data_IF_088057723882
#
_entry.id   IF_088057723882
#
_cell.length_a   1.000
_cell.length_b   1.000
_cell.length_c   1.000
_cell.angle_alpha   90.00
_cell.angle_beta   90.00
_cell.angle_gamma   90.00
#
_symmetry.space_group_name_H-M   'P 1'
#
loop_
_entity.id
_entity.type
_entity.pdbx_description
1 polymer ?
#
# COMPACT_ATOMS: atom_id res chain seq x y z
N UNK A 1 20.19 27.85 -31.02
CA UNK A 1 21.14 27.78 -31.60
C UNK A 1 21.78 26.08 -32.08
N UNK A 2 21.72 26.72 -34.12
CA UNK A 2 22.12 27.19 -34.63
C UNK A 2 21.18 26.88 -36.07
N UNK A 3 20.91 28.25 -36.49
CA UNK A 3 20.76 28.64 -38.08
C UNK A 3 21.97 29.67 -38.28
N UNK A 4 22.31 29.65 -39.55
CA UNK A 4 21.86 29.93 -40.45
C UNK A 4 21.64 30.09 -41.73
N UNK A 5 20.58 29.48 -42.53
CA UNK A 5 20.25 30.69 -44.09
C UNK A 5 21.45 30.35 -44.87
N UNK A 6 20.92 30.43 -46.46
CA UNK A 6 20.93 31.32 -47.05
C UNK A 6 19.80 31.04 -48.51
N UNK A 7 18.44 31.39 -48.74
CA UNK A 7 18.54 32.46 -49.65
C UNK A 7 18.80 31.64 -51.23
N UNK A 8 17.45 31.76 -52.32
CA UNK A 8 17.23 32.99 -52.60
C UNK A 8 16.05 32.89 -53.89
N UNK A 9 14.98 33.83 -53.44
CA UNK A 9 14.44 34.55 -54.94
C UNK A 9 14.07 34.23 -56.26
N UNK A 10 12.45 34.03 -56.76
CA UNK A 10 11.63 35.45 -57.05
C UNK A 10 11.96 34.97 -58.85
N UNK A 11 10.68 35.77 -59.13
CA UNK A 11 9.58 36.68 -59.20
C UNK A 11 8.33 36.59 -59.40
N UNK A 12 7.17 37.39 -59.38
CA UNK A 12 6.47 37.78 -59.79
C UNK A 12 6.25 38.82 -61.37
N UNK A 13 5.45 38.45 -62.21
CA UNK A 13 4.78 39.38 -62.71
C UNK A 13 4.30 39.18 -64.04
N UNK A 14 2.72 39.47 -64.29
CA UNK A 14 2.28 40.64 -65.09
C UNK A 14 0.63 40.12 -65.56
N UNK A 15 -0.38 41.05 -64.98
CA UNK A 15 -1.59 41.61 -65.29
C UNK A 15 -1.72 41.91 -66.91
N UNK A 16 -2.83 41.13 -67.81
CA UNK A 16 -3.30 41.84 -68.63
C UNK A 16 -5.14 41.53 -68.71
N UNK A 17 -5.33 42.34 -69.21
CA UNK A 17 -6.77 42.07 -68.88
C UNK A 17 -7.40 42.26 -70.42
N UNK A 18 -8.47 41.72 -70.18
CA UNK A 18 -9.66 41.67 -71.72
C UNK A 18 -9.56 41.34 -72.87
N UNK A 19 -10.36 40.26 -73.56
CA UNK A 19 -12.23 40.93 -74.05
C UNK A 19 -13.00 39.72 -73.78
N UNK A 20 -14.11 40.31 -73.44
CA UNK A 20 -15.95 39.73 -73.92
C UNK A 20 -16.09 39.76 -74.97
N UNK A 21 -15.99 38.06 -75.43
CA UNK A 21 -16.69 37.88 -76.67
C UNK A 21 -18.16 36.71 -76.35
N UNK A 22 -19.38 36.96 -76.34
CA UNK A 22 -20.50 36.76 -76.01
C UNK A 22 -20.68 36.23 -77.78
N UNK A 23 -20.25 35.03 -77.74
CA UNK A 23 -21.13 34.76 -79.17
C UNK A 23 -22.31 33.44 -78.57
N UNK A 24 -23.50 34.31 -78.64
CA UNK A 24 -24.84 33.30 -79.08
C UNK A 24 -24.64 32.82 -80.97
N UNK A 25 -24.74 31.43 -80.45
CA UNK A 25 -24.91 30.40 -81.54
C UNK A 25 -26.48 29.90 -81.13
N UNK A 26 -27.24 30.58 -81.85
CA UNK A 26 -28.74 30.49 -81.60
C UNK A 26 -29.05 29.35 -83.00
N UNK A 27 -29.02 27.85 -82.92
CA UNK A 27 -29.04 27.24 -83.90
C UNK A 27 -30.56 26.26 -83.41
N UNK A 28 -31.43 27.07 -83.95
CA UNK A 28 -32.66 26.02 -83.85
C UNK A 28 -32.77 24.39 -84.18
N UNK A 29 -33.30 23.90 -83.91
CA UNK A 29 -34.15 22.49 -84.13
C UNK A 29 -33.64 21.56 -85.21
N UNK A 30 -32.95 20.64 -84.99
CA UNK A 30 -33.75 19.21 -86.00
C UNK A 30 -33.92 18.02 -85.03
N UNK A 31 -34.82 17.65 -84.76
CA UNK A 31 -35.53 16.75 -83.49
C UNK A 31 -34.48 15.41 -84.09
N UNK A 32 -33.71 15.13 -83.30
CA UNK A 32 -32.82 13.58 -83.42
C UNK A 32 -34.02 13.59 -81.50
N UNK A 33 -34.97 12.68 -81.50
CA UNK A 33 -35.22 12.31 -80.82
C UNK A 33 -34.75 10.52 -80.52
N UNK A 34 -33.29 10.56 -79.68
CA UNK A 34 -32.79 9.94 -78.90
C UNK A 34 -33.84 8.77 -78.25
N UNK A 35 -34.54 8.23 -79.08
CA UNK A 35 -35.19 7.88 -78.34
C UNK A 35 -34.50 6.64 -77.11
N UNK A 36 -34.00 6.92 -75.89
CA UNK A 36 -34.17 6.74 -74.61
C UNK A 36 -34.88 5.38 -74.27
N UNK A 37 -34.93 4.28 -75.42
CA UNK A 37 -35.40 3.34 -74.41
C UNK A 37 -34.85 3.30 -73.10
N UNK A 38 -35.54 3.35 -71.79
CA UNK A 38 -35.36 3.12 -70.68
C UNK A 38 -35.25 1.55 -71.08
N UNK A 39 -34.34 1.25 -70.61
CA UNK A 39 -33.39 -0.13 -70.76
C UNK A 39 -34.01 0.02 -69.11
N UNK A 40 -34.58 -0.29 -68.59
CA UNK A 40 -35.72 -0.56 -67.38
C UNK A 40 -34.61 -1.64 -67.39
N UNK A 41 -33.33 -1.48 -66.82
CA UNK A 41 -33.09 -2.82 -65.94
C UNK A 41 -34.06 -2.77 -64.60
N UNK A 42 -34.80 -3.76 -64.05
CA UNK A 42 -35.69 -4.33 -62.80
C UNK A 42 -34.47 -4.28 -61.84
N UNK A 43 -34.11 -3.13 -61.32
CA UNK A 43 -33.21 -2.74 -60.43
C UNK A 43 -33.78 -3.02 -59.52
N UNK A 44 -35.32 -4.06 -58.89
CA UNK A 44 -35.43 -3.71 -57.69
C UNK A 44 -36.06 -5.51 -57.61
N UNK A 45 -34.92 -6.05 -56.85
CA UNK A 45 -35.51 -7.55 -56.43
C UNK A 45 -35.99 -7.62 -55.17
N UNK A 46 -37.07 -7.06 -55.76
CA UNK A 46 -38.64 -7.52 -54.14
C UNK A 46 -38.87 -6.62 -53.87
N UNK A 47 -39.73 -6.60 -52.63
CA UNK A 47 -40.37 -5.16 -51.48
C UNK A 47 -39.97 -5.85 -50.40
N UNK A 48 -39.49 -5.51 -49.21
CA UNK A 48 -39.82 -6.11 -48.28
C UNK A 48 -41.05 -6.34 -47.25
N UNK A 49 -41.76 -7.42 -47.19
CA UNK A 49 -43.39 -7.33 -46.59
C UNK A 49 -42.87 -7.43 -44.92
N UNK A 50 -42.00 -8.07 -44.37
CA UNK A 50 -41.70 -8.58 -42.82
C UNK A 50 -40.45 -9.23 -42.57
N UNK A 51 -40.02 -9.07 -41.16
CA UNK A 51 -38.84 -9.90 -40.68
C UNK A 51 -39.40 -11.28 -40.48
N UNK A 52 -39.12 -12.23 -40.57
CA UNK A 52 -39.61 -13.42 -39.34
C UNK A 52 -38.77 -13.77 -38.56
N UNK A 53 -37.39 -13.69 -39.01
CA UNK A 53 -36.27 -14.33 -37.43
C UNK A 53 -34.75 -13.21 -38.24
N UNK A 54 -34.02 -13.51 -37.28
CA UNK A 54 -32.53 -12.54 -37.48
C UNK A 54 -31.86 -12.85 -38.78
N UNK A 55 -31.90 -13.95 -39.95
CA UNK A 55 -31.62 -13.73 -40.99
C UNK A 55 -32.69 -14.30 -42.23
N UNK A 56 -33.87 -14.43 -41.67
CA UNK A 56 -34.88 -14.28 -42.87
C UNK A 56 -36.00 -13.18 -42.55
N UNK A 57 -36.66 -13.18 -44.16
CA UNK A 57 -37.55 -12.07 -44.35
C UNK A 57 -38.62 -12.50 -45.46
N UNK A 58 -39.76 -12.09 -45.27
CA UNK A 58 -40.50 -12.47 -46.79
C UNK A 58 -40.37 -11.10 -47.32
N UNK A 59 -40.46 -11.21 -48.69
CA UNK A 59 -40.54 -10.00 -50.08
C UNK A 59 -41.38 -10.25 -50.78
N UNK A 60 -42.47 -9.43 -51.25
CA UNK A 60 -43.29 -9.12 -52.50
C UNK A 60 -41.72 -9.47 -53.73
N UNK A 61 -41.87 -10.80 -54.45
CA UNK A 61 -40.97 -10.55 -55.93
C UNK A 61 -41.80 -10.99 -56.46
N UNK A 62 -41.98 -10.73 -57.98
CA UNK A 62 -43.23 -10.61 -59.01
C UNK A 62 -44.31 -10.41 -58.62
N UNK A 63 -44.84 -9.90 -57.80
CA UNK A 63 -46.35 -9.58 -57.02
C UNK A 63 -46.21 -11.07 -56.61
N UNK A 64 -45.58 -12.14 -55.96
CA UNK A 64 -45.71 -12.82 -54.66
C UNK A 64 -45.05 -12.79 -53.73
N UNK A 65 -45.30 -12.83 -52.16
CA UNK A 65 -44.74 -13.40 -51.35
C UNK A 65 -43.53 -14.24 -51.03
N UNK A 66 -42.64 -14.04 -50.96
CA UNK A 66 -41.40 -14.89 -50.85
C UNK A 66 -40.97 -15.44 -49.98
N UNK A 67 -40.58 -15.73 -49.06
CA UNK A 67 -39.67 -16.06 -47.97
C UNK A 67 -38.12 -16.45 -48.56
N UNK A 68 -37.23 -15.73 -47.73
CA UNK A 68 -36.00 -15.00 -47.87
C UNK A 68 -35.01 -15.23 -47.11
N UNK A 69 -34.28 -16.36 -46.70
CA UNK A 69 -33.07 -16.40 -46.10
C UNK A 69 -32.19 -16.14 -46.75
N UNK A 70 -30.90 -14.96 -45.88
CA UNK A 70 -29.79 -14.69 -46.08
C UNK A 70 -28.82 -15.82 -46.38
N UNK A 71 -28.58 -15.96 -47.70
CA UNK A 71 -27.46 -16.87 -47.81
C UNK A 71 -25.72 -16.66 -46.98
N UNK A 72 -25.39 -17.36 -46.92
CA UNK A 72 -23.94 -17.77 -46.06
C UNK A 72 -24.02 -17.28 -44.53
N UNK A 73 -25.44 -17.34 -44.35
CA UNK A 73 -25.50 -16.64 -42.50
C UNK A 73 -26.60 -17.73 -42.31
N UNK A 74 -25.80 -17.69 -40.51
CA UNK A 74 -26.55 -18.35 -39.63
C UNK A 74 -26.91 -17.46 -38.56
N UNK A 75 -28.53 -17.01 -38.55
CA UNK A 75 -28.75 -16.25 -37.02
C UNK A 75 -29.07 -17.21 -36.10
N UNK A 76 -28.61 -16.60 -34.77
CA UNK A 76 -29.16 -17.42 -33.67
C UNK A 76 -31.30 -17.40 -34.14
N UNK A 77 -31.60 -18.14 -33.48
CA UNK A 77 -33.51 -18.17 -33.81
C UNK A 77 -34.08 -17.42 -32.47
N UNK A 78 -35.16 -16.98 -32.46
CA UNK A 78 -35.69 -15.97 -31.56
C UNK A 78 -37.14 -16.93 -31.11
N UNK A 79 -38.26 -16.19 -30.19
CA UNK A 79 -39.45 -16.46 -29.52
C UNK A 79 -38.99 -18.01 -28.70
N UNK A 80 -40.03 -18.59 -28.94
CA UNK A 80 -40.40 -19.99 -27.61
C UNK A 80 -39.15 -21.01 -26.99
N UNK A 81 -38.18 -20.59 -28.58
CA UNK A 81 -37.22 -22.01 -28.04
C UNK A 81 -36.13 -20.78 -29.10
N UNK A 82 -35.74 -19.56 -28.00
CA UNK A 82 -34.69 -18.66 -28.37
C UNK A 82 -33.35 -18.96 -27.59
N UNK A 83 -32.49 -19.14 -28.79
CA UNK A 83 -31.23 -19.05 -28.45
C UNK A 83 -30.77 -17.21 -28.42
N UNK A 84 -29.60 -17.57 -27.99
CA UNK A 84 -28.97 -16.15 -27.29
C UNK A 84 -28.42 -15.56 -28.28
N UNK A 85 -29.49 -14.03 -27.92
CA UNK A 85 -29.94 -13.04 -28.61
C UNK A 85 -30.55 -13.42 -29.93
N UNK A 86 -31.16 -14.38 -29.73
CA UNK A 86 -32.63 -14.39 -31.23
C UNK A 86 -33.24 -13.20 -31.35
N UNK A 87 -33.90 -12.95 -30.42
CA UNK A 87 -34.90 -11.50 -30.41
C UNK A 87 -34.31 -10.91 -30.67
N UNK A 88 -33.04 -10.23 -30.38
CA UNK A 88 -32.03 -9.14 -31.30
C UNK A 88 -32.01 -9.06 -32.08
N UNK A 89 -31.53 -10.51 -32.79
CA UNK A 89 -30.90 -10.65 -34.08
C UNK A 89 -31.91 -10.16 -35.09
N UNK A 90 -33.39 -10.82 -34.56
CA UNK A 90 -34.75 -10.36 -35.76
C UNK A 90 -34.83 -9.00 -35.75
N UNK A 91 -34.72 -8.12 -34.41
CA UNK A 91 -34.68 -6.73 -34.42
C UNK A 91 -33.61 -6.26 -35.36
N UNK A 92 -32.52 -6.46 -35.37
CA UNK A 92 -31.26 -5.74 -35.80
C UNK A 92 -31.84 -6.24 -37.18
N UNK A 93 -32.43 -7.41 -37.66
CA UNK A 93 -32.48 -7.16 -38.98
C UNK A 93 -34.12 -6.25 -39.22
N UNK A 94 -34.94 -6.39 -38.74
CA UNK A 94 -35.84 -5.75 -38.67
C UNK A 94 -35.59 -3.97 -38.79
N UNK A 95 -34.66 -3.33 -38.60
CA UNK A 95 -33.49 -2.50 -38.57
C UNK A 95 -33.56 -2.14 -39.87
N UNK A 96 -32.42 -3.05 -40.52
CA UNK A 96 -31.63 -3.19 -41.67
C UNK A 96 -32.84 -2.88 -42.60
N UNK A 97 -33.90 -3.74 -42.61
CA UNK A 97 -34.84 -4.26 -43.51
C UNK A 97 -36.36 -4.04 -42.91
N UNK A 98 -36.72 -2.53 -43.00
CA UNK A 98 -37.83 -2.70 -42.05
C UNK A 98 -39.07 -2.72 -43.68
N UNK A 99 -40.47 -2.72 -42.61
CA UNK A 99 -41.40 -3.27 -44.22
C UNK A 99 -41.41 -1.91 -45.05
N UNK A 100 -41.82 -2.54 -46.31
CA UNK A 100 -42.10 -1.28 -47.60
C UNK A 100 -40.59 -1.37 -48.48
N UNK A 101 -39.13 -1.99 -47.59
CA UNK A 101 -37.68 -1.33 -48.00
C UNK A 101 -37.50 -2.28 -49.34
N UNK A 102 -37.20 -1.73 -50.21
CA UNK A 102 -36.23 -2.36 -51.67
C UNK A 102 -35.22 -2.82 -51.32
N UNK A 103 -35.06 -3.76 -52.24
CA UNK A 103 -34.14 -5.13 -51.57
C UNK A 103 -33.76 -5.24 -53.03
N UNK A 104 -32.29 -5.91 -52.93
CA UNK A 104 -32.28 -7.06 -54.58
C UNK A 104 -31.69 -8.05 -54.18
N UNK A 105 -31.96 -9.05 -55.08
CA UNK A 105 -31.60 -10.58 -54.41
C UNK A 105 -30.54 -11.29 -54.77
N UNK A 106 -29.91 -12.08 -55.10
CA UNK A 106 -28.96 -12.34 -55.94
C UNK A 106 -29.06 -14.00 -55.30
N UNK A 107 -29.26 -15.07 -55.99
CA UNK A 107 -29.28 -16.16 -55.75
C UNK A 107 -28.35 -17.05 -56.04
N UNK A 108 -27.91 -18.41 -55.81
CA UNK A 108 -26.81 -19.22 -55.83
C UNK A 108 -27.33 -19.69 -56.85
N UNK A 109 -27.04 -19.94 -57.84
CA UNK A 109 -27.21 -20.76 -59.38
C UNK A 109 -26.52 -22.05 -59.32
N UNK A 110 -25.65 -22.51 -58.32
CA UNK A 110 -24.81 -23.70 -57.98
C UNK A 110 -25.44 -24.44 -56.60
N UNK A 111 -26.71 -23.52 -56.21
CA UNK A 111 -27.27 -24.30 -55.37
C UNK A 111 -27.95 -25.57 -55.34
N UNK A 112 -28.61 -26.51 -54.98
CA UNK A 112 -29.89 -27.33 -55.79
C UNK A 112 -30.91 -27.03 -56.09
N UNK A 113 -32.01 -27.29 -56.85
CA UNK A 113 -33.07 -26.08 -57.01
C UNK A 113 -34.32 -26.35 -55.95
N UNK A 114 -34.25 -27.23 -55.06
CA UNK A 114 -35.37 -26.81 -54.18
C UNK A 114 -34.72 -25.61 -53.12
N UNK A 115 -33.32 -25.34 -52.76
CA UNK A 115 -33.25 -24.56 -51.63
C UNK A 115 -32.35 -23.74 -52.43
N UNK A 116 -32.35 -23.56 -53.53
CA UNK A 116 -32.01 -22.03 -54.05
C UNK A 116 -33.16 -20.93 -53.92
N UNK A 117 -34.52 -21.36 -54.38
CA UNK A 117 -35.69 -21.08 -54.46
C UNK A 117 -35.76 -19.57 -53.47
N UNK A 118 -34.83 -20.12 -52.26
CA UNK A 118 -35.74 -19.26 -51.05
C UNK A 118 -34.22 -18.61 -50.02
N UNK A 119 -32.56 -18.90 -50.98
CA UNK A 119 -31.67 -18.23 -50.35
C UNK A 119 -31.03 -17.77 -51.25
N UNK A 120 -30.95 -15.95 -50.73
CA UNK A 120 -30.23 -15.01 -51.59
C UNK A 120 -29.31 -14.13 -50.58
N UNK A 121 -28.35 -13.57 -51.37
CA UNK A 121 -27.09 -11.68 -50.91
C UNK A 121 -28.48 -11.11 -51.56
N UNK A 122 -28.76 -10.36 -50.04
CA UNK A 122 -29.70 -9.22 -50.01
C UNK A 122 -28.59 -7.83 -50.14
N UNK A 123 -29.22 -6.95 -51.14
CA UNK A 123 -28.83 -5.60 -51.04
C UNK A 123 -29.54 -4.84 -50.29
N UNK A 124 -29.91 -3.76 -49.67
CA UNK A 124 -29.90 -2.77 -49.86
C UNK A 124 -29.72 -1.40 -49.62
N UNK A 125 -29.97 -0.48 -50.35
CA UNK A 125 -29.33 0.83 -50.77
C UNK A 125 -27.59 0.40 -50.75
N UNK A 126 -27.53 -0.31 -51.62
CA UNK A 126 -26.17 -0.52 -51.83
C UNK A 126 -25.43 -1.80 -50.96
N UNK A 127 -25.95 -1.89 -49.41
CA UNK A 127 -25.03 -2.48 -48.62
C UNK A 127 -25.43 -4.03 -48.67
N UNK A 128 -24.49 -4.46 -48.36
CA UNK A 128 -24.67 -5.98 -48.24
C UNK A 128 -25.12 -6.67 -46.47
N UNK A 129 -26.55 -6.90 -46.70
CA UNK A 129 -27.37 -7.00 -45.24
C UNK A 129 -27.06 -7.80 -44.84
N UNK A 130 -26.43 -9.76 -45.40
CA UNK A 130 -26.00 -10.31 -44.99
C UNK A 130 -24.52 -10.63 -43.82
N UNK A 131 -23.92 -9.39 -44.78
CA UNK A 131 -22.80 -9.32 -43.79
C UNK A 131 -22.87 -8.10 -42.52
N UNK A 132 -23.83 -7.68 -42.89
CA UNK A 132 -24.16 -6.34 -41.86
C UNK A 132 -24.64 -7.15 -40.77
N UNK A 133 -25.64 -7.72 -41.00
CA UNK A 133 -26.50 -8.52 -39.88
C UNK A 133 -24.91 -9.03 -38.84
N UNK A 134 -23.93 -10.06 -39.34
CA UNK A 134 -22.91 -10.61 -39.15
C UNK A 134 -22.04 -9.72 -38.31
N UNK A 135 -21.27 -8.27 -38.92
CA UNK A 135 -20.75 -7.19 -38.34
C UNK A 135 -21.34 -6.61 -37.21
N UNK A 136 -22.55 -7.02 -36.85
CA UNK A 136 -23.04 -6.28 -35.85
C UNK A 136 -22.96 -7.53 -34.60
N UNK A 137 -22.93 -8.97 -35.02
CA UNK A 137 -22.72 -9.38 -33.81
C UNK A 137 -24.20 -10.73 -33.53
N UNK A 138 -24.91 -10.47 -34.80
CA UNK A 138 -26.18 -11.21 -34.28
C UNK A 138 -26.26 -12.34 -35.75
N UNK A 139 -25.16 -12.77 -36.52
CA UNK A 139 -25.15 -14.33 -37.50
C UNK A 139 -23.76 -14.47 -37.58
N UNK A 140 -23.49 -15.72 -37.69
CA UNK A 140 -21.94 -16.42 -37.73
C UNK A 140 -22.26 -16.36 -39.65
N UNK A 141 -20.70 -17.10 -40.25
CA UNK A 141 -20.56 -17.54 -41.30
C UNK A 141 -21.04 -18.86 -41.30
N UNK A 142 -22.21 -19.46 -42.41
CA UNK A 142 -21.94 -20.83 -42.37
C UNK A 142 -21.71 -20.76 -44.28
N UNK A 143 -21.17 -22.30 -44.46
CA UNK A 143 -21.13 -22.87 -45.81
C UNK A 143 -22.37 -23.81 -45.93
N UNK A 144 -22.92 -23.27 -47.11
CA UNK A 144 -24.66 -23.73 -47.01
C UNK A 144 -24.90 -23.94 -48.86
N UNK A 145 -23.54 -24.00 -49.65
CA UNK A 145 -23.52 -24.14 -50.79
C UNK A 145 -22.41 -24.89 -50.97
N UNK A 146 -22.18 -25.49 -52.21
CA UNK A 146 -20.79 -25.94 -53.02
C UNK A 146 -19.65 -24.83 -53.19
N UNK A 147 -20.05 -23.56 -53.37
CA UNK A 147 -19.36 -22.27 -54.04
C UNK A 147 -19.24 -21.11 -53.07
N UNK A 148 -20.66 -21.41 -52.26
CA UNK A 148 -20.54 -20.38 -51.18
C UNK A 148 -20.20 -19.24 -51.31
N UNK A 149 -20.53 -18.36 -52.44
CA UNK A 149 -20.25 -17.10 -52.95
C UNK A 149 -20.03 -15.86 -52.39
N UNK A 150 -20.98 -15.93 -51.18
CA UNK A 150 -20.98 -14.46 -49.82
C UNK A 150 -19.98 -15.27 -48.80
N UNK A 151 -19.25 -16.60 -48.44
CA UNK A 151 -19.19 -16.78 -47.56
C UNK A 151 -17.75 -15.91 -46.71
N UNK A 152 -17.02 -15.45 -47.70
CA UNK A 152 -15.74 -15.13 -46.95
C UNK A 152 -16.02 -13.98 -46.63
N UNK A 153 -16.87 -12.92 -47.29
CA UNK A 153 -17.45 -11.85 -46.58
C UNK A 153 -18.18 -11.48 -45.51
N UNK A 154 -18.87 -12.74 -45.27
CA UNK A 154 -20.15 -12.28 -44.25
C UNK A 154 -18.96 -12.85 -43.02
N UNK A 155 -17.65 -14.22 -42.86
CA UNK A 155 -16.78 -14.61 -42.51
C UNK A 155 -15.70 -13.62 -42.10
N UNK A 156 -15.54 -12.61 -42.91
CA UNK A 156 -15.01 -11.54 -42.39
C UNK A 156 -15.91 -10.41 -41.82
N UNK A 157 -16.89 -9.55 -42.27
CA UNK A 157 -17.72 -9.63 -41.02
C UNK A 157 -17.95 -9.68 -39.51
N UNK A 158 -18.18 -11.46 -39.31
CA UNK A 158 -17.98 -11.95 -38.37
C UNK A 158 -16.77 -11.62 -37.40
N UNK A 159 -15.52 -11.92 -38.22
CA UNK A 159 -14.26 -11.36 -37.60
C UNK A 159 -14.65 -10.18 -36.69
N UNK A 160 -14.56 -9.02 -37.58
CA UNK A 160 -15.08 -8.05 -37.08
C UNK A 160 -15.91 -7.99 -35.72
N UNK A 161 -16.81 -8.55 -35.41
CA UNK A 161 -18.18 -8.81 -34.72
C UNK A 161 -17.11 -9.12 -33.75
N UNK A 162 -16.20 -9.99 -34.01
CA UNK A 162 -15.77 -11.07 -32.72
C UNK A 162 -14.33 -10.05 -32.03
N UNK A 163 -13.42 -9.24 -32.94
CA UNK A 163 -12.77 -8.02 -32.67
C UNK A 163 -13.10 -7.02 -31.64
N UNK A 164 -14.44 -6.86 -32.30
CA UNK A 164 -15.33 -5.64 -31.38
C UNK A 164 -16.06 -5.66 -30.25
N UNK A 165 -16.39 -7.36 -30.16
CA UNK A 165 -16.97 -7.72 -28.90
C UNK A 165 -18.61 -7.20 -28.89
N UNK A 166 -19.02 -8.07 -30.54
CA UNK A 166 -20.20 -7.60 -30.50
C UNK A 166 -21.22 -8.38 -30.84
N UNK A 167 -22.52 -8.38 -30.16
CA UNK A 167 -23.44 -9.37 -30.42
C UNK A 167 -23.23 -10.55 -29.29
N UNK A 168 -23.55 -11.73 -29.83
CA UNK A 168 -22.57 -13.00 -29.53
C UNK A 168 -21.48 -13.39 -29.28
N UNK A 169 -20.56 -12.37 -29.65
CA UNK A 169 -19.06 -12.19 -28.81
C UNK A 169 -18.96 -10.99 -27.91
N UNK A 170 -20.00 -10.17 -27.40
CA UNK A 170 -20.18 -9.52 -26.23
C UNK A 170 -20.19 -10.53 -24.65
N UNK A 171 -19.10 -9.76 -24.17
CA UNK A 171 -19.22 -10.23 -22.79
C UNK A 171 -20.21 -9.91 -21.70
N UNK A 172 -20.60 -8.65 -21.78
CA UNK A 172 -21.84 -8.25 -21.24
C UNK A 172 -23.20 -8.44 -21.20
N UNK A 173 -23.49 -9.60 -22.56
CA UNK A 173 -24.42 -10.40 -22.92
C UNK A 173 -24.66 -11.89 -21.97
N UNK A 174 -24.87 -11.80 -20.86
CA UNK A 174 -24.89 -12.83 -20.06
C UNK A 174 -25.01 -14.51 -20.41
N UNK A 175 -25.92 -14.70 -21.85
CA UNK A 175 -26.14 -15.69 -22.37
C UNK A 175 -24.60 -16.31 -23.27
N UNK A 176 -23.85 -15.35 -23.39
CA UNK A 176 -22.60 -15.46 -24.62
C UNK A 176 -21.47 -16.49 -23.94
N UNK A 177 -20.56 -16.88 -24.94
CA UNK A 177 -19.14 -17.44 -24.08
C UNK A 177 -18.30 -16.91 -23.73
N UNK A 178 -18.55 -15.77 -24.16
CA UNK A 178 -17.66 -14.20 -24.23
C UNK A 178 -18.10 -14.20 -22.62
N UNK A 179 -19.71 -13.64 -21.84
CA UNK A 179 -19.44 -13.65 -20.43
C UNK A 179 -19.42 -14.91 -19.34
N UNK A 180 -18.84 -16.03 -19.85
CA UNK A 180 -18.24 -17.02 -19.35
C UNK A 180 -16.82 -16.90 -19.11
N UNK A 181 -16.43 -15.96 -19.66
CA UNK A 181 -15.36 -16.32 -19.32
C UNK A 181 -14.26 -14.60 -18.85
N UNK A 182 -14.82 -13.61 -19.64
CA UNK A 182 -14.37 -12.26 -19.64
C UNK A 182 -14.20 -11.50 -18.10
N UNK A 183 -15.12 -11.51 -17.16
CA UNK A 183 -15.40 -11.60 -15.94
C UNK A 183 -14.43 -12.14 -15.04
N UNK A 184 -13.72 -13.38 -15.42
CA UNK A 184 -12.60 -13.74 -14.66
C UNK A 184 -11.31 -13.14 -15.10
N UNK A 185 -11.31 -12.80 -16.25
CA UNK A 185 -10.00 -12.20 -17.14
C UNK A 185 -9.75 -11.35 -16.88
N UNK A 186 -11.07 -10.13 -16.49
CA UNK A 186 -10.62 -8.74 -16.61
C UNK A 186 -10.24 -9.24 -14.57
N UNK A 187 -10.71 -9.32 -13.85
CA UNK A 187 -10.44 -9.71 -12.62
C UNK A 187 -8.66 -10.10 -12.25
N UNK A 188 -8.26 -11.16 -13.47
CA UNK A 188 -7.04 -11.34 -13.47
C UNK A 188 -5.95 -10.53 -14.08
N UNK A 189 -6.28 -9.36 -15.04
CA UNK A 189 -5.90 -8.17 -15.48
C UNK A 189 -5.60 -7.17 -14.58
N UNK A 190 -6.94 -7.25 -13.51
CA UNK A 190 -6.78 -5.99 -12.42
C UNK A 190 -5.92 -6.38 -11.47
N UNK A 191 -5.03 -7.53 -11.23
CA UNK A 191 -4.23 -7.78 -10.28
C UNK A 191 -3.46 -6.99 -10.19
N UNK A 192 -3.01 -6.39 -8.93
CA UNK A 192 -1.62 -5.54 -8.44
C UNK A 192 -0.59 -6.32 -9.36
N UNK A 193 0.28 -5.78 -9.86
CA UNK A 193 2.02 -5.64 -9.93
C UNK A 193 2.94 -5.36 -9.48
N UNK A 194 2.61 -4.11 -8.69
CA UNK A 194 3.19 -3.67 -7.44
C UNK A 194 3.86 -4.95 -6.58
N UNK A 195 4.86 -4.83 -6.01
CA UNK A 195 5.21 -5.33 -4.60
C UNK A 195 4.29 -5.21 -3.49
N UNK A 196 4.15 -6.22 -2.40
CA UNK A 196 3.94 -5.52 -1.07
C UNK A 196 4.82 -4.85 -0.12
N UNK A 197 4.53 -3.97 0.27
CA UNK A 197 5.04 -2.55 1.37
C UNK A 197 5.35 -3.39 2.87
N UNK A 198 4.13 -4.27 2.80
CA UNK A 198 4.09 -4.72 4.53
C UNK A 198 3.59 -6.31 4.62
N UNK A 199 3.71 -6.70 5.44
CA UNK A 199 3.29 -8.20 5.84
C UNK A 199 1.49 -8.47 5.80
N UNK A 200 1.29 -6.97 6.21
CA UNK A 200 -0.47 -7.27 5.87
C UNK A 200 -0.62 -6.94 4.44
N UNK A 201 -0.29 -6.43 4.02
CA UNK A 201 -0.31 -5.78 2.18
C UNK A 201 -0.31 -7.22 1.70
N UNK A 202 1.62 -8.02 1.87
CA UNK A 202 1.32 -9.21 1.22
C UNK A 202 0.48 -10.44 1.62
N UNK A 203 -0.86 -10.59 2.84
CA UNK A 203 -1.12 -11.82 3.22
C UNK A 203 -2.89 -10.90 2.36
N UNK A 204 -3.15 -10.20 1.95
CA UNK A 204 -4.24 -9.12 1.26
C UNK A 204 -3.76 -9.91 -0.41
N UNK A 205 -3.01 -9.51 -0.67
CA UNK A 205 -2.44 -9.93 -2.20
C UNK A 205 -2.62 -11.42 -2.38
N UNK A 206 -1.60 -12.26 -1.53
CA UNK A 206 -2.08 -13.33 -1.61
C UNK A 206 -3.20 -14.48 -1.50
N UNK A 207 -4.04 -13.68 -0.30
CA UNK A 207 -5.36 -14.27 -0.62
C UNK A 207 -6.66 -13.57 -1.93
N UNK A 208 -6.24 -12.40 -2.43
CA UNK A 208 -6.69 -11.94 -3.69
C UNK A 208 -6.08 -13.10 -4.77
N UNK A 209 -5.02 -13.56 -5.02
CA UNK A 209 -4.15 -13.88 -6.29
C UNK A 209 -4.82 -15.46 -6.07
N UNK A 210 -4.81 -16.03 -4.80
CA UNK A 210 -5.34 -17.04 -4.97
C UNK A 210 -6.82 -17.36 -5.33
N UNK A 211 -7.52 -16.50 -4.77
CA UNK A 211 -9.32 -16.38 -5.45
C UNK A 211 -9.16 -15.83 -6.69
N UNK A 212 -7.95 -15.14 -7.27
CA UNK A 212 -8.32 -14.93 -8.44
C UNK A 212 -7.70 -15.90 -9.93
N UNK A 213 -6.47 -17.00 -8.77
CA UNK A 213 -6.38 -18.41 -9.31
C UNK A 213 -7.44 -19.12 -9.82
N UNK A 214 -8.41 -19.15 -8.80
CA UNK A 214 -9.56 -20.32 -8.50
C UNK A 214 -10.70 -19.77 -9.48
N UNK A 215 -10.93 -18.40 -9.64
CA UNK A 215 -12.10 -17.88 -10.72
C UNK A 215 -10.97 -18.23 -12.29
N UNK A 216 -10.22 -18.08 -12.35
CA UNK A 216 -9.48 -18.28 -13.75
C UNK A 216 -9.51 -19.91 -14.58
N UNK A 217 -9.77 -20.44 -13.11
CA UNK A 217 -9.74 -22.56 -13.16
C UNK A 217 -11.06 -22.58 -13.20
N UNK A 218 -11.93 -22.26 -12.68
CA UNK A 218 -13.53 -21.84 -12.35
C UNK A 218 -14.10 -22.16 -14.08
N UNK A 219 -13.65 -20.47 -14.75
CA UNK A 219 -13.56 -20.05 -16.08
C UNK A 219 -13.65 -21.02 -17.34
N UNK A 220 -11.96 -21.55 -17.02
CA UNK A 220 -11.75 -22.42 -17.96
C UNK A 220 -12.60 -23.92 -17.94
N UNK A 221 -13.01 -24.01 -16.60
CA UNK A 221 -13.93 -25.62 -16.48
C UNK A 221 -15.41 -25.05 -17.37
N UNK A 222 -16.00 -24.37 -17.00
CA UNK A 222 -17.10 -23.61 -17.47
C UNK A 222 -17.45 -23.86 -18.96
N UNK A 223 -16.22 -23.01 -19.68
CA UNK A 223 -15.78 -22.61 -20.90
C UNK A 223 -15.66 -24.15 -21.62
N UNK A 224 -14.44 -25.08 -20.91
CA UNK A 224 -14.21 -26.82 -21.68
C UNK A 224 -15.58 -27.28 -20.93
N UNK A 225 -16.23 -27.41 -20.35
CA UNK A 225 -17.87 -27.98 -19.81
C UNK A 225 -19.29 -27.27 -20.84
N UNK A 226 -19.15 -26.69 -21.50
CA UNK A 226 -20.12 -26.18 -21.97
C UNK A 226 -20.45 -26.92 -22.60
N UNK A 227 -22.01 -27.11 -23.21
CA UNK A 227 -22.77 -28.07 -23.98
C UNK A 227 -23.20 -26.86 -24.74
N UNK A 228 -23.23 -26.91 -26.01
CA UNK A 228 -23.61 -26.36 -27.05
C UNK A 228 -24.79 -26.95 -28.11
N UNK A 229 -25.80 -26.79 -28.57
CA UNK A 229 -26.48 -27.30 -29.37
C UNK A 229 -26.28 -27.43 -30.97
N UNK A 230 -25.52 -28.58 -31.46
CA UNK A 230 -25.22 -28.69 -32.88
C UNK A 230 -26.10 -27.72 -33.71
N UNK A 231 -25.50 -27.42 -35.09
CA UNK A 231 -26.14 -26.51 -36.02
C UNK A 231 -26.72 -25.17 -35.58
N UNK A 232 -26.45 -24.30 -34.04
CA UNK A 232 -26.81 -23.21 -33.57
C UNK A 232 -25.82 -22.14 -33.86
N UNK A 233 -26.18 -20.75 -33.88
CA UNK A 233 -25.07 -19.88 -34.13
C UNK A 233 -23.99 -19.93 -33.18
N UNK A 234 -24.71 -20.36 -32.06
CA UNK A 234 -23.90 -20.37 -31.20
C UNK A 234 -22.86 -21.26 -30.76
N UNK A 235 -22.83 -22.70 -31.51
CA UNK A 235 -21.95 -23.59 -31.88
C UNK A 235 -21.06 -23.78 -32.80
N UNK A 236 -21.09 -22.51 -33.30
CA UNK A 236 -20.16 -22.14 -34.54
C UNK A 236 -18.80 -21.20 -33.87
N UNK A 237 -19.77 -20.21 -32.67
CA UNK A 237 -19.04 -19.23 -32.11
C UNK A 237 -18.13 -19.95 -30.96
N UNK A 238 -19.03 -20.60 -30.02
CA UNK A 238 -18.17 -22.16 -29.65
C UNK A 238 -16.67 -22.50 -29.89
N UNK A 239 -17.19 -22.66 -31.13
CA UNK A 239 -15.92 -23.64 -32.00
C UNK A 239 -14.95 -22.79 -32.74
N UNK A 240 -15.15 -21.64 -33.18
CA UNK A 240 -14.40 -20.32 -33.55
C UNK A 240 -13.55 -19.85 -32.56
N UNK A 241 -14.19 -19.64 -30.71
CA UNK A 241 -13.30 -18.92 -29.59
C UNK A 241 -13.05 -19.74 -28.40
N UNK A 242 -13.60 -21.44 -28.70
CA UNK A 242 -12.86 -21.91 -27.54
C UNK A 242 -11.72 -22.68 -27.53
N UNK A 243 -10.98 -22.75 -28.14
CA UNK A 243 -9.02 -22.33 -28.45
C UNK A 243 -8.52 -21.36 -27.59
N UNK A 244 -9.16 -20.35 -28.54
CA UNK A 244 -8.29 -18.94 -28.44
C UNK A 244 -8.60 -18.89 -26.60
N UNK A 245 -10.07 -18.50 -26.00
CA UNK A 245 -10.22 -18.31 -24.56
C UNK A 245 -9.38 -19.47 -23.90
N UNK A 246 -9.23 -20.46 -24.24
CA UNK A 246 -8.64 -21.85 -23.53
C UNK A 246 -7.05 -21.43 -22.92
N UNK A 247 -6.48 -21.03 -24.23
CA UNK A 247 -5.31 -20.44 -24.54
C UNK A 247 -4.82 -19.13 -23.41
N UNK A 248 -5.65 -17.95 -23.41
CA UNK A 248 -6.02 -16.83 -23.46
C UNK A 248 -5.76 -16.63 -21.61
N UNK A 249 -6.60 -17.76 -20.87
CA UNK A 249 -7.06 -17.88 -19.83
C UNK A 249 -5.86 -19.09 -18.77
N UNK A 250 -5.93 -20.00 -19.56
CA UNK A 250 -4.25 -20.61 -19.15
C UNK A 250 -2.97 -20.13 -19.14
N UNK A 251 -2.60 -18.88 -19.84
CA UNK A 251 -1.91 -18.33 -20.03
C UNK A 251 -1.76 -17.24 -18.88
N UNK A 252 -2.71 -16.80 -18.17
CA UNK A 252 -3.14 -15.66 -17.54
C UNK A 252 -2.91 -16.04 -16.41
N UNK A 253 -4.04 -17.56 -16.02
CA UNK A 253 -3.80 -18.29 -14.96
C UNK A 253 -2.29 -18.74 -14.31
N UNK A 254 -1.58 -19.15 -15.18
CA UNK A 254 -0.12 -19.33 -15.04
C UNK A 254 0.73 -18.25 -14.58
N UNK A 255 0.13 -16.83 -15.28
CA UNK A 255 0.91 -15.67 -15.19
C UNK A 255 0.31 -15.25 -13.38
N UNK A 256 -0.60 -15.46 -12.88
CA UNK A 256 -1.06 -14.72 -11.47
C UNK A 256 -0.46 -16.07 -10.40
N UNK A 257 -0.16 -17.33 -10.96
CA UNK A 257 0.18 -18.27 -10.29
C UNK A 257 2.06 -17.93 -10.18
N UNK A 258 2.31 -17.63 -11.51
CA UNK A 258 3.64 -17.04 -11.08
C UNK A 258 4.10 -15.93 -9.92
N UNK A 259 3.18 -14.68 -10.25
CA UNK A 259 2.96 -14.22 -9.33
C UNK A 259 2.55 -13.62 -7.78
N UNK A 260 1.84 -15.18 -7.48
CA UNK A 260 1.53 -15.81 -6.47
C UNK A 260 2.60 -16.16 -5.35
N UNK A 261 3.40 -16.98 -6.58
CA UNK A 261 4.89 -17.19 -5.56
C UNK A 261 5.71 -16.59 -5.55
N UNK A 262 5.69 -15.41 -6.38
CA UNK A 262 6.38 -13.91 -5.99
C UNK A 262 6.25 -13.34 -4.75
N UNK A 263 4.61 -12.92 -4.48
CA UNK A 263 4.61 -12.38 -3.50
C UNK A 263 4.65 -13.28 -2.01
N UNK A 264 4.44 -14.42 -2.18
CA UNK A 264 5.02 -15.34 -1.15
C UNK A 264 6.46 -15.51 -0.74
N UNK A 265 6.97 -15.18 -1.60
CA UNK A 265 8.77 -15.36 -1.67
C UNK A 265 8.83 -13.80 -0.76
N UNK A 266 8.55 -12.47 -1.66
CA UNK A 266 8.35 -11.33 -0.23
C UNK A 266 7.76 -11.39 1.05
N UNK A 267 6.81 -11.79 1.16
CA UNK A 267 5.78 -12.55 2.23
C UNK A 267 7.01 -12.57 3.48
N UNK A 268 7.36 -13.74 3.18
CA UNK A 268 8.30 -14.24 3.75
C UNK A 268 9.78 -13.61 4.09
N UNK A 269 10.00 -12.55 2.90
CA UNK A 269 11.07 -11.74 3.70
C UNK A 269 10.39 -10.41 4.82
N UNK A 270 9.93 -10.09 4.47
CA UNK A 270 8.76 -9.03 5.15
C UNK A 270 8.56 -9.22 6.59
N UNK A 271 8.27 -10.85 6.50
CA UNK A 271 7.71 -11.21 8.12
C UNK A 271 9.87 -11.52 8.96
N UNK A 272 10.21 -12.23 7.94
CA UNK A 272 12.18 -12.06 8.42
C UNK A 272 12.76 -10.86 9.18
N UNK A 273 12.20 -9.84 8.12
CA UNK A 273 12.84 -8.50 8.62
C UNK A 273 12.05 -7.96 9.59
N UNK A 274 10.83 -8.02 9.97
CA UNK A 274 9.59 -7.51 10.76
C UNK A 274 10.58 -8.23 12.04
N UNK A 275 10.24 -9.44 12.34
CA UNK A 275 10.98 -10.18 13.16
C UNK A 275 12.34 -9.66 13.86
N UNK A 276 13.55 -9.66 12.97
CA UNK A 276 14.42 -8.91 12.96
C UNK A 276 14.74 -7.90 13.42
N UNK A 277 13.69 -7.02 13.03
CA UNK A 277 13.83 -5.39 13.30
C UNK A 277 13.20 -5.49 15.69
N UNK A 278 12.11 -6.54 15.36
CA UNK A 278 11.89 -6.16 16.48
C UNK A 278 13.19 -7.10 17.54
N UNK A 279 13.71 -8.09 17.12
CA UNK A 279 14.44 -9.02 17.96
C UNK A 279 15.39 -7.48 18.36
N UNK A 280 16.39 -6.74 17.36
CA UNK A 280 16.86 -5.66 17.37
C UNK A 280 16.24 -4.73 18.27
N UNK A 281 15.25 -4.46 18.46
CA UNK A 281 14.76 -3.33 19.47
C UNK A 281 14.48 -3.88 20.98
N UNK A 282 14.10 -5.31 20.82
CA UNK A 282 14.53 -5.88 22.11
C UNK A 282 15.37 -5.60 22.91
N UNK A 283 16.56 -6.04 21.99
CA UNK A 283 18.17 -6.01 22.77
C UNK A 283 18.37 -4.26 22.95
N UNK A 284 18.26 -3.73 22.34
CA UNK A 284 18.61 -2.21 22.72
C UNK A 284 17.63 -1.78 23.54
N UNK A 285 16.54 -2.32 23.66
CA UNK A 285 15.60 -1.79 25.17
C UNK A 285 16.41 -2.32 26.60
N UNK A 286 16.66 -3.61 26.43
CA UNK A 286 17.34 -4.19 27.50
C UNK A 286 18.72 -3.80 27.95
N UNK A 287 19.63 -3.32 26.25
CA UNK A 287 20.88 -2.63 26.70
C UNK A 287 20.85 -1.43 27.80
N UNK A 288 19.87 -0.54 27.26
CA UNK A 288 19.49 0.81 27.62
C UNK A 288 18.63 0.39 29.09
N UNK A 289 18.04 -0.86 29.35
CA UNK A 289 17.72 -0.71 30.79
C UNK A 289 18.49 -1.60 31.80
N UNK A 290 19.87 -2.10 31.41
CA UNK A 290 21.46 -2.51 32.06
C UNK A 290 21.55 -1.36 32.35
N UNK A 291 22.04 -0.27 31.31
CA UNK A 291 22.45 0.84 31.49
C UNK A 291 22.10 1.50 32.64
N UNK A 292 21.02 1.55 32.52
CA UNK A 292 20.06 2.72 33.36
C UNK A 292 20.36 1.99 34.80
N UNK A 293 20.32 0.73 35.05
CA UNK A 293 19.85 0.28 36.05
C UNK A 293 21.54 0.06 36.66
N UNK A 294 22.65 0.08 36.24
CA UNK A 294 23.97 0.29 36.34
C UNK A 294 24.17 1.84 36.94
N UNK A 295 23.91 2.80 36.02
CA UNK A 295 24.11 4.01 36.44
C UNK A 295 22.78 4.42 37.87
N UNK A 296 21.88 4.05 38.34
CA UNK A 296 21.70 4.01 39.18
C UNK A 296 21.79 2.95 40.37
N UNK A 297 22.87 1.99 40.44
CA UNK A 297 23.42 1.29 41.32
C UNK A 297 24.38 1.89 41.43
N UNK A 298 25.28 3.09 41.01
CA UNK A 298 26.31 3.76 41.00
C UNK A 298 25.86 4.76 41.84
N UNK A 299 24.93 5.42 41.14
CA UNK A 299 24.51 6.89 41.94
C UNK A 299 24.07 6.66 43.80
N UNK A 300 23.32 5.56 44.08
CA UNK A 300 23.20 4.81 45.45
C UNK A 300 24.99 4.48 45.76
N UNK A 301 25.82 4.08 44.95
CA UNK A 301 27.30 3.75 46.08
C UNK A 301 27.86 4.84 46.11
N UNK A 302 27.71 5.79 45.28
CA UNK A 302 28.59 7.26 44.91
C UNK A 302 27.15 7.86 46.29
N UNK A 303 25.98 7.85 46.66
CA UNK A 303 25.34 8.69 47.73
C UNK A 303 25.65 7.87 49.05
N UNK A 304 25.69 6.49 49.23
CA UNK A 304 26.24 5.85 50.39
C UNK A 304 27.78 5.94 50.55
N UNK A 305 28.79 6.34 50.09
CA UNK A 305 30.07 6.81 49.96
C UNK A 305 30.32 8.17 50.15
N UNK A 306 29.58 9.22 49.78
CA UNK A 306 29.53 10.43 50.30
C UNK A 306 28.85 9.90 51.88
N UNK A 307 27.88 9.68 52.34
CA UNK A 307 27.02 9.60 53.22
C UNK A 307 28.34 8.89 54.78
N UNK A 308 29.13 7.78 54.07
CA UNK A 308 30.13 7.35 54.90
C UNK A 308 31.45 8.22 55.13
N UNK A 309 31.59 9.01 54.29
CA UNK A 309 32.65 10.14 54.35
C UNK A 309 32.05 11.17 55.45
N UNK A 310 31.05 11.55 55.23
CA UNK A 310 30.52 12.59 55.85
C UNK A 310 30.07 12.02 57.52
N UNK A 311 29.94 10.61 57.99
CA UNK A 311 30.12 10.16 59.01
C UNK A 311 31.20 10.09 59.92
N UNK A 312 32.52 9.83 58.77
CA UNK A 312 33.74 9.64 59.45
C UNK A 312 33.91 10.59 59.27
N UNK A 313 33.99 12.27 58.47
CA UNK A 313 34.24 13.35 59.43
C UNK A 313 33.73 13.83 60.76
N UNK A 314 32.79 13.80 60.46
CA UNK A 314 31.74 14.08 61.97
C UNK A 314 32.57 12.98 62.99
N UNK A 315 32.73 12.02 63.00
CA UNK A 315 33.43 11.06 63.75
C UNK A 315 34.56 11.73 64.49
N UNK A 316 35.90 12.15 63.15
CA UNK A 316 36.81 12.55 63.63
C UNK A 316 36.88 14.16 64.22
N UNK A 317 35.95 14.60 63.38
CA UNK A 317 35.63 16.20 64.15
C UNK A 317 35.46 15.85 65.82
N UNK A 318 34.09 14.89 66.26
CA UNK A 318 33.79 14.06 67.38
C UNK A 318 35.16 14.33 68.21
N UNK A 319 35.69 13.10 67.64
CA UNK A 319 37.38 12.74 68.75
C UNK A 319 37.91 13.78 68.88
N UNK A 320 37.96 14.98 67.88
CA UNK A 320 39.07 16.04 67.92
C UNK A 320 38.64 16.80 68.94
N UNK A 321 37.53 17.02 69.42
CA UNK A 321 36.63 17.77 70.44
C UNK A 321 36.97 17.26 71.66
N UNK A 322 36.81 15.77 71.97
CA UNK A 322 36.88 15.38 72.70
C UNK A 322 38.12 15.28 73.43
N UNK A 323 39.20 15.50 72.69
CA UNK A 323 40.76 15.50 72.87
C UNK A 323 40.99 17.55 73.37
N UNK A 324 40.35 18.01 72.92
CA UNK A 324 40.55 19.28 73.76
C UNK A 324 39.67 19.58 74.57
N UNK A 325 38.91 18.62 75.02
CA UNK A 325 38.02 18.66 76.12
C UNK A 325 38.81 18.12 77.30
N UNK A 326 39.47 17.12 77.12
CA UNK A 326 40.18 16.41 77.94
C UNK A 326 41.55 17.59 78.08
N UNK A 327 42.37 17.85 77.10
CA UNK A 327 43.23 19.10 77.41
C UNK A 327 43.06 19.73 77.91
N UNK A 328 42.09 20.40 78.00
CA UNK A 328 41.28 22.17 78.79
C UNK A 328 41.28 20.97 80.18
N UNK A 329 40.67 20.01 80.44
CA UNK A 329 40.39 19.62 81.73
C UNK A 329 42.06 18.57 82.37
N UNK A 330 42.35 18.55 81.58
CA UNK A 330 44.31 18.38 82.27
C UNK A 330 44.93 20.00 82.61
N UNK A 331 44.66 20.71 81.94
CA UNK A 331 45.02 22.23 81.98
C UNK A 331 44.51 22.84 83.69
N UNK A 332 43.19 22.62 83.41
CA UNK A 332 42.27 23.13 84.39
C UNK A 332 42.71 22.40 85.82
N UNK A 333 43.22 20.90 85.70
CA UNK A 333 43.80 20.54 86.58
C UNK A 333 45.45 20.84 87.04
N UNK A 334 45.88 20.93 86.18
CA UNK A 334 47.54 21.43 86.14
C UNK A 334 47.43 23.00 87.15
N UNK A 335 46.31 23.82 86.71
CA UNK A 335 46.01 25.39 87.27
C UNK A 335 45.96 25.23 88.85
N UNK A 336 45.09 24.41 89.23
CA UNK A 336 44.97 24.28 90.57
C UNK A 336 45.70 23.31 90.96
N UNK A 337 46.61 22.54 90.78
CA UNK A 337 48.17 21.88 91.29
C UNK A 337 48.68 23.11 91.52
N UNK A 338 48.85 23.84 90.67
CA UNK A 338 50.20 25.04 90.84
C UNK A 338 49.42 25.65 91.54
N UNK A 339 48.23 26.43 92.10
CA UNK A 339 47.34 27.37 93.08
C UNK A 339 47.61 26.53 94.39
N UNK A 340 47.31 25.23 94.32
CA UNK A 340 47.39 24.16 95.82
C UNK A 340 49.32 24.77 95.96
N UNK A 341 49.82 24.12 95.38
CA UNK A 341 51.67 24.48 95.21
C UNK A 341 51.92 25.82 95.97
N UNK A 342 51.40 27.06 95.11
CA UNK A 342 51.66 28.25 96.06
C UNK A 342 51.12 28.43 97.16
N UNK A 343 50.09 27.89 97.31
CA UNK A 343 49.18 27.95 98.60
C UNK A 343 50.24 27.31 99.60
N UNK A 344 50.99 25.86 99.52
CA UNK A 344 51.45 25.03 100.23
C UNK A 344 52.71 25.82 100.69
N UNK A 345 53.37 26.43 99.37
CA UNK A 345 54.88 27.40 99.84
C UNK A 345 54.38 28.83 101.07
N UNK A 346 53.56 29.27 100.45
CA UNK A 346 52.93 30.57 101.82
C UNK A 346 52.69 29.83 102.78
N UNK A 347 51.66 28.93 103.02
CA UNK A 347 52.01 27.84 104.64
C UNK A 347 53.04 27.47 104.95
N UNK A 348 54.17 27.48 103.91
CA UNK A 348 56.00 27.15 104.16
C UNK A 348 56.21 28.46 104.75
N UNK A 349 56.48 29.48 103.65
CA UNK A 349 56.93 31.12 104.17
C UNK A 349 55.97 31.20 105.50
N UNK A 350 55.33 31.04 105.56
CA UNK A 350 54.05 31.89 107.09
C UNK A 350 55.19 31.05 108.58
N UNK A 351 55.32 29.42 108.31
CA UNK A 351 55.31 28.22 109.37
C UNK A 351 57.44 28.69 109.73
N UNK A 352 58.10 28.78 108.36
CA UNK A 352 59.48 29.08 108.57
C UNK A 352 59.43 30.72 109.37
N UNK A 353 58.87 31.63 108.98
CA UNK A 353 58.43 33.11 109.87
C UNK A 353 58.54 33.16 111.26
N UNK A 354 57.51 32.35 111.83
CA UNK A 354 56.75 31.53 112.96
C UNK A 354 58.18 30.98 113.39
N UNK A 355 59.10 30.46 112.66
CA UNK A 355 59.93 29.69 113.21
C UNK A 355 61.19 30.36 113.68
N UNK A 356 61.33 31.17 113.36
CA UNK A 356 62.45 32.47 113.11
C UNK A 356 61.91 33.28 114.73
N UNK A 357 60.86 33.64 114.73
CA UNK A 357 60.41 34.22 115.99
C UNK A 357 60.80 33.52 117.01
N UNK A 358 60.04 32.51 117.02
CA UNK A 358 60.46 31.43 117.86
C UNK A 358 61.81 31.59 118.68
N UNK A 359 62.93 31.25 117.69
CA UNK A 359 64.46 30.95 118.04
C UNK A 359 64.98 32.53 118.30
N UNK A 360 64.35 33.72 118.14
CA UNK A 360 64.97 34.97 118.61
C UNK A 360 64.44 35.09 120.15
N UNK A 361 63.10 35.07 120.36
CA UNK A 361 62.76 34.27 122.19
C UNK A 361 63.65 33.75 122.71
N UNK A 362 63.95 32.64 122.23
CA UNK A 362 65.20 31.60 122.70
C UNK A 362 66.29 32.42 123.10
N UNK A 363 66.74 33.06 122.45
CA UNK A 363 67.79 34.14 122.53
C UNK A 363 68.53 34.79 123.01
N UNK A 364 66.81 35.56 123.39
CA UNK A 364 66.69 36.84 124.72
C UNK A 364 66.59 36.43 126.15
N UNK A 365 66.00 35.29 126.38
CA UNK A 365 65.62 34.05 127.47
C UNK A 365 67.21 33.57 128.01
N UNK A 366 68.14 33.23 126.96
CA UNK A 366 69.66 33.12 127.44
C UNK A 366 70.36 33.95 128.02
N UNK A 367 69.96 35.20 127.65
CA UNK A 367 70.74 36.65 127.70
C UNK A 367 70.55 37.15 129.60
N UNK A 368 69.50 36.62 129.77
CA UNK A 368 68.68 37.00 130.98
C UNK A 368 69.50 36.26 132.34
N UNK A 369 70.07 35.15 131.63
CA UNK A 369 70.26 33.95 132.74
C UNK A 369 71.99 34.35 133.43
N UNK A 370 72.56 35.04 132.88
CA UNK A 370 74.06 34.98 132.90
C UNK A 370 74.69 36.63 133.60
N UNK A 371 73.74 37.41 134.10
CA UNK A 371 73.90 38.99 134.40
C UNK A 371 73.43 39.07 135.93
N UNK A 372 72.71 37.58 137.18
CA UNK A 372 72.72 37.74 138.13
C UNK A 372 73.29 36.99 139.66
N UNK A 373 74.86 37.00 138.74
CA UNK A 373 76.21 36.41 139.89
C UNK A 373 77.20 37.57 140.27
N UNK A 374 76.92 38.82 140.94
CA UNK A 374 78.03 39.78 141.61
C UNK A 374 77.72 40.76 142.12
N UNK A 375 77.41 40.79 143.43
CA UNK A 375 76.64 41.31 144.64
C UNK A 375 75.81 41.57 145.46
N UNK A 376 75.76 41.19 146.18
CA UNK A 376 76.19 41.87 147.73
C UNK A 376 76.07 40.40 148.69
N UNK A 377 77.06 40.19 149.77
CA UNK A 377 77.07 39.90 151.18
C UNK A 377 76.66 40.93 151.87
N UNK A 378 75.78 41.14 152.89
CA UNK A 378 75.84 40.94 154.40
C UNK A 378 73.95 41.33 154.65
N UNK A 379 74.13 40.67 156.20
CA UNK A 379 73.93 40.07 157.18
C UNK A 379 73.09 39.47 157.81
N UNK A 380 72.95 38.69 158.52
CA UNK A 380 72.26 38.29 160.20
C UNK A 380 70.71 38.36 159.43
N UNK A 381 70.40 37.38 160.38
CA UNK A 381 70.37 36.58 162.13
C UNK A 381 68.93 35.65 162.27
N UNK A 382 68.80 34.44 162.81
CA UNK A 382 67.94 34.05 163.03
C UNK A 382 66.38 32.93 162.10
N UNK A 383 67.07 31.97 162.41
CA UNK A 383 66.30 30.97 163.42
C UNK A 383 64.73 30.23 163.04
N UNK A 384 64.41 29.22 162.65
CA UNK A 384 63.14 28.56 163.76
C UNK A 384 62.38 27.53 162.95
N UNK A 385 62.98 26.46 162.65
CA UNK A 385 62.06 25.01 163.76
C UNK A 385 60.96 24.86 162.47
N UNK A 386 60.88 23.78 162.54
CA UNK A 386 60.00 22.28 162.68
C UNK A 386 58.97 22.14 161.55
N UNK A 387 58.95 20.39 161.82
CA UNK A 387 58.03 19.64 161.61
C UNK A 387 56.84 19.34 160.43
N UNK A 388 56.70 18.72 159.54
CA UNK A 388 56.51 16.95 160.11
C UNK A 388 54.14 17.44 160.55
N UNK A 389 53.97 16.22 159.72
CA UNK A 389 53.81 15.93 158.99
C UNK A 389 53.22 15.96 157.84
#
# INVERSE_FOLDING_TARGET
MVEPSLLNNRPLQRVAAVVVGIFVVTTSLAGCRINFKDNHVPEFGGVVVRVVDGDTFIAEVDGKEKTVDLLNVLSPVGGDDAECLGDQATENLKTMLPEGKKVRLEYDDDMPPKRRNNKAAAFSAGNFVNADVAKAGFAVAEKQSPNNPYYDRVLEAQDAAQENGKGLFDGSNKCTIAATVEPAMERMKSVSKAPPSSVESAEDMIDDLKSVVKDGQSAKDSLTGMKVTEGTAQAVVYASEKARWEKEISGTVSAAKKRLGEVEGVHTKLVAKKKAEEKKKKEEAKLAAEREAAERAAAERAAEARAAQERAKAAQKARADAEKSKAAEKSKAAEKSKAAQKKAEEKKSKAAEEKKQAEQKKKEEAKKKEKKEERHGRDHDGGGKNKKP
#
